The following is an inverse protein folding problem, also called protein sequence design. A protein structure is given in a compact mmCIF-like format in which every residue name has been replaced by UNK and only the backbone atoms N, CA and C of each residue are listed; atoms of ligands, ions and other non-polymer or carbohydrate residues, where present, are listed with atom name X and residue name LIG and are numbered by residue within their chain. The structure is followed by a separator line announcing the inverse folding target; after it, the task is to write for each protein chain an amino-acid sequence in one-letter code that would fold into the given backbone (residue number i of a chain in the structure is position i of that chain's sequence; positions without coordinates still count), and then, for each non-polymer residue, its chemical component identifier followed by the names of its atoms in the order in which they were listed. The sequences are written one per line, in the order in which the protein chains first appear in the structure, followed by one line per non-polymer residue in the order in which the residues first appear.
data_IF_294068287551
#
_entry.id   IF_294068287551
#
_cell.length_a   1.000
_cell.length_b   1.000
_cell.length_c   1.000
_cell.angle_alpha   90.00
_cell.angle_beta   90.00
_cell.angle_gamma   90.00
#
_symmetry.space_group_name_H-M   'P 1'
#
loop_
_entity.id
_entity.type
_entity.pdbx_description
1 polymer ?
#
# COMPACT_ATOMS: atom_id res chain seq x y z
N UNK A 1 8.70 14.80 -7.65
CA UNK A 1 7.96 13.37 -8.37
C UNK A 1 6.41 13.17 -7.70
N UNK A 2 5.54 12.70 -8.35
CA UNK A 2 4.60 11.81 -7.60
C UNK A 2 4.46 10.53 -8.04
N UNK A 3 3.78 9.74 -6.99
CA UNK A 3 3.94 8.18 -7.41
C UNK A 3 2.22 7.95 -7.20
N UNK A 4 1.60 7.11 -7.59
CA UNK A 4 0.33 6.03 -7.12
C UNK A 4 1.23 4.85 -6.47
N UNK A 5 1.11 4.95 -5.38
CA UNK A 5 1.35 3.93 -3.89
C UNK A 5 0.27 3.21 -3.87
N UNK A 6 -0.89 3.12 -3.86
CA UNK A 6 -2.49 2.66 -4.03
C UNK A 6 -2.33 1.50 -4.48
N UNK A 7 -1.58 0.89 -5.61
CA UNK A 7 -1.62 -0.33 -6.91
C UNK A 7 -0.60 -1.29 -5.76
N UNK A 8 -1.20 -2.92 -6.09
CA UNK A 8 -0.85 -3.82 -5.60
C UNK A 8 0.36 -3.76 -6.62
N UNK A 9 1.90 -4.48 -6.84
CA UNK A 9 2.54 -4.65 -7.69
C UNK A 9 2.69 -6.47 -7.30
N UNK A 10 3.41 -7.53 -8.74
CA UNK A 10 3.99 -8.27 -8.43
C UNK A 10 5.04 -8.55 -7.69
N UNK A 11 5.11 -9.38 -6.75
CA UNK A 11 6.20 -9.96 -6.18
C UNK A 11 7.82 -10.01 -6.45
N UNK A 12 8.55 -8.92 -6.02
CA UNK A 12 9.92 -8.40 -6.93
C UNK A 12 10.79 -7.85 -6.09
N UNK A 13 11.86 -7.80 -6.02
CA UNK A 13 13.03 -6.85 -5.55
C UNK A 13 12.33 -5.40 -5.27
N UNK A 14 11.71 -4.96 -5.75
CA UNK A 14 10.84 -3.62 -5.92
C UNK A 14 9.85 -3.42 -4.87
N UNK A 15 9.66 -4.64 -4.40
CA UNK A 15 8.41 -4.70 -4.11
C UNK A 15 8.20 -4.78 -2.20
N UNK A 16 7.34 -4.79 -1.56
CA UNK A 16 7.31 -5.06 0.35
C UNK A 16 5.96 -5.69 0.43
N UNK A 17 5.93 -6.45 1.53
CA UNK A 17 4.40 -6.76 2.13
C UNK A 17 3.78 -5.54 2.71
N UNK A 18 2.66 -5.17 3.12
CA UNK A 18 2.11 -4.41 3.97
C UNK A 18 0.88 -5.00 4.01
N UNK A 19 0.16 -4.46 5.30
CA UNK A 19 -1.05 -5.06 5.64
C UNK A 19 -2.23 -3.79 5.27
N UNK A 20 -3.33 -4.13 4.82
CA UNK A 20 -4.21 -3.05 4.22
C UNK A 20 -5.67 -4.07 4.46
N UNK A 21 -6.62 -3.12 5.18
CA UNK A 21 -8.07 -4.24 5.45
C UNK A 21 -7.81 -5.52 6.24
N UNK A 22 -7.34 -5.50 6.75
CA UNK A 22 -6.56 -6.78 8.17
C UNK A 22 -5.99 -8.20 6.88
N UNK A 23 -5.38 -7.83 5.37
CA UNK A 23 -4.84 -8.71 4.43
C UNK A 23 -3.51 -8.40 4.43
N UNK A 24 -2.82 -9.13 4.07
CA UNK A 24 -1.40 -9.27 3.24
C UNK A 24 -0.93 -8.31 1.80
N UNK A 25 -0.66 -7.82 1.04
CA UNK A 25 -0.54 -7.32 -0.52
C UNK A 25 1.01 -6.73 -0.31
N UNK A 26 1.18 -7.08 -1.89
CA UNK A 26 2.56 -6.84 -2.17
C UNK A 26 2.30 -5.14 -2.64
N UNK A 27 3.09 -4.22 -2.15
CA UNK A 27 3.10 -2.93 -2.51
C UNK A 27 4.55 -2.40 -3.17
N UNK A 28 4.73 -1.64 -3.80
CA UNK A 28 5.58 -0.83 -4.59
C UNK A 28 6.25 -0.32 -3.38
N UNK A 29 7.80 -0.23 -3.30
CA UNK A 29 8.83 0.82 -2.47
C UNK A 29 9.75 1.43 -2.99
N UNK A 30 9.10 1.84 -4.28
CA UNK A 30 9.84 3.04 -5.17
C UNK A 30 9.60 4.16 -4.85
N UNK A 31 8.76 4.42 -3.94
CA UNK A 31 8.39 5.99 -3.29
C UNK A 31 9.36 5.94 -1.98
N UNK A 32 9.34 5.03 -1.16
CA UNK A 32 10.38 4.78 0.08
C UNK A 32 11.68 5.13 -0.43
N UNK A 33 11.88 4.27 -1.46
CA UNK A 33 13.68 4.64 -1.77
C UNK A 33 13.97 5.84 -2.17
N UNK A 34 13.12 6.25 -3.06
CA UNK A 34 13.50 7.49 -4.08
C UNK A 34 13.84 8.77 -2.80
N UNK A 35 12.29 8.52 -1.69
CA UNK A 35 12.52 9.47 -0.42
C UNK A 35 13.80 9.26 0.05
N UNK A 36 14.27 8.28 0.59
CA UNK A 36 15.19 8.07 0.92
C UNK A 36 16.92 8.30 0.66
N UNK A 37 16.33 8.32 -0.58
CA UNK A 37 17.98 8.73 -1.91
C UNK A 37 18.25 10.14 -1.81
N UNK A 38 16.88 11.11 -1.91
CA UNK A 38 16.89 11.87 -2.10
C UNK A 38 16.63 12.96 -0.79
N UNK A 39 16.51 12.46 0.57
CA UNK A 39 16.76 13.41 1.50
C UNK A 39 15.28 13.70 1.42
N UNK A 40 14.34 13.23 0.86
CA UNK A 40 13.11 14.60 0.66
C UNK A 40 11.98 13.28 1.99
N UNK A 41 10.70 14.17 2.49
CA UNK A 41 9.59 14.32 2.60
C UNK A 41 8.38 13.42 1.73
N UNK A 42 7.64 12.29 2.43
CA UNK A 42 6.62 12.04 1.45
C UNK A 42 5.73 12.70 2.00
N UNK A 43 4.90 12.72 0.91
CA UNK A 43 3.50 13.92 1.29
C UNK A 43 2.01 12.76 0.47
N UNK A 44 1.21 12.06 0.89
CA UNK A 44 -0.30 11.75 0.50
C UNK A 44 -0.73 12.89 0.21
N UNK A 45 -1.83 12.58 -0.69
CA UNK A 45 -2.65 13.03 -1.17
C UNK A 45 -4.07 12.48 -0.99
N UNK A 46 -4.79 12.35 -0.96
CA UNK A 46 -6.42 12.01 -1.00
C UNK A 46 -7.01 13.52 -1.93
N UNK A 47 -8.28 12.67 -2.70
CA UNK A 47 -9.12 13.45 -3.07
C UNK A 47 -10.63 12.83 -2.23
N UNK A 48 -11.25 14.27 -2.04
CA UNK A 48 -12.61 13.90 -1.04
C UNK A 48 -13.59 14.34 -2.07
N UNK A 49 -14.55 14.14 -2.57
CA UNK A 49 -15.88 14.42 -3.48
C UNK A 49 -16.54 15.35 -2.57
N UNK A 50 -16.94 16.32 -3.09
CA UNK A 50 -17.79 17.07 -2.71
C UNK A 50 -19.36 17.27 -2.95
N UNK A 51 -20.14 17.47 -2.30
CA UNK A 51 -21.70 17.46 -2.89
C UNK A 51 -21.96 18.31 -4.30
N UNK A 52 -21.39 19.58 -4.50
CA UNK A 52 -21.43 20.09 -5.27
C UNK A 52 -20.98 19.89 -6.54
N UNK A 53 -19.97 18.24 -6.57
CA UNK A 53 -19.39 17.83 -7.56
C UNK A 53 -18.04 18.15 -7.71
N UNK A 54 -17.52 19.04 -7.15
CA UNK A 54 -16.25 19.72 -7.26
C UNK A 54 -15.31 18.56 -6.44
N UNK A 55 -14.03 18.49 -6.90
CA UNK A 55 -13.04 17.29 -5.67
C UNK A 55 -12.18 18.06 -4.93
N UNK A 56 -11.90 18.16 -3.31
CA UNK A 56 -11.03 18.74 -2.42
C UNK A 56 -9.41 17.60 -2.73
N UNK A 57 -8.28 18.35 -2.90
CA UNK A 57 -7.35 17.63 -2.63
C UNK A 57 -6.34 18.16 -1.19
N UNK A 58 -6.28 16.46 -0.78
CA UNK A 58 -5.97 16.93 0.90
C UNK A 58 -4.49 16.82 0.69
N UNK A 59 -3.38 17.28 1.56
CA UNK A 59 -2.41 17.21 1.39
C UNK A 59 -2.02 16.79 2.65
N UNK A 60 -1.54 15.35 3.07
CA UNK A 60 -0.97 15.09 4.52
C UNK A 60 0.69 15.10 4.46
N UNK A 61 1.44 15.59 5.03
CA UNK A 61 2.75 14.89 5.14
C UNK A 61 3.06 13.89 6.31
N UNK A 62 4.13 12.72 5.96
CA UNK A 62 4.09 11.49 6.54
C UNK A 62 4.98 11.85 7.43
N UNK A 63 4.92 11.84 8.74
CA UNK A 63 6.19 11.56 9.68
C UNK A 63 6.39 10.34 9.89
N UNK A 64 7.84 9.81 8.82
CA UNK A 64 8.16 8.90 9.18
C UNK A 64 9.61 8.87 10.11
N UNK A 65 10.01 8.13 11.26
CA UNK A 65 11.12 8.22 11.45
C UNK A 65 12.48 8.22 10.85
N UNK A 66 13.65 8.64 11.03
CA UNK A 66 14.92 8.81 10.47
C UNK A 66 15.51 7.87 9.58
N UNK A 67 15.17 6.87 10.70
CA UNK A 67 15.64 5.14 10.91
C UNK A 67 14.67 4.02 10.28
N UNK A 68 13.32 4.82 9.76
CA UNK A 68 12.68 3.95 8.99
C UNK A 68 12.77 2.77 8.09
N UNK A 69 12.63 1.67 8.04
CA UNK A 69 12.83 0.83 6.49
C UNK A 69 11.96 1.36 5.48
N UNK A 70 12.49 0.44 4.01
CA UNK A 70 11.40 1.17 3.30
C UNK A 70 10.30 0.29 3.30
N UNK A 71 10.37 -0.92 4.20
CA UNK A 71 8.66 -1.40 4.19
C UNK A 71 7.94 -0.71 5.52
N UNK A 72 8.11 -0.23 6.02
CA UNK A 72 7.59 0.66 7.58
C UNK A 72 7.26 2.05 6.20
N UNK A 73 7.83 2.60 5.67
CA UNK A 73 7.44 4.03 4.61
C UNK A 73 6.43 3.55 4.24
N UNK A 74 6.39 2.16 2.89
CA UNK A 74 5.57 1.72 2.08
C UNK A 74 4.15 1.44 3.52
N UNK A 75 4.22 0.84 4.58
CA UNK A 75 2.99 0.91 5.33
C UNK A 75 2.33 2.05 5.48
N UNK A 76 3.47 3.11 6.41
CA UNK A 76 3.03 4.45 6.66
C UNK A 76 1.56 4.91 5.56
N UNK A 77 2.25 5.08 4.19
CA UNK A 77 1.58 5.53 3.65
C UNK A 77 0.29 4.38 3.16
N UNK A 78 0.13 3.47 3.59
CA UNK A 78 -1.15 2.33 3.46
C UNK A 78 -1.96 2.85 4.36
N UNK A 79 -1.31 3.05 5.89
CA UNK A 79 -2.24 3.79 6.65
C UNK A 79 -2.57 4.71 6.96
N UNK A 80 -2.36 5.71 5.82
CA UNK A 80 -2.68 6.90 5.62
C UNK A 80 -4.27 6.70 4.90
N UNK A 81 -3.91 5.87 3.82
CA UNK A 81 -4.84 5.98 2.69
C UNK A 81 -6.52 4.63 3.00
N UNK A 82 -5.53 3.80 3.90
CA UNK A 82 -7.12 2.58 4.19
C UNK A 82 -7.95 3.28 5.16
N UNK A 83 -8.20 4.42 5.89
CA UNK A 83 -9.32 5.11 6.70
C UNK A 83 -10.46 5.70 5.67
N UNK A 84 -9.13 6.88 4.37
CA UNK A 84 -10.30 7.27 3.69
C UNK A 84 -11.33 6.45 2.49
N UNK A 85 -10.35 5.28 2.75
CA UNK A 85 -10.53 4.20 1.34
C UNK A 85 -11.70 3.20 1.86
N UNK A 86 -12.03 3.36 3.34
CA UNK A 86 -13.15 2.46 4.24
C UNK A 86 -14.60 3.51 4.38
N UNK A 87 -14.26 4.86 4.74
CA UNK A 87 -15.01 5.59 4.61
C UNK A 87 -15.64 6.02 2.86
N UNK A 88 -15.10 6.01 1.80
CA UNK A 88 -15.80 6.26 0.63
C UNK A 88 -15.30 5.29 0.11
N UNK A 89 -15.57 4.01 -0.20
CA UNK A 89 -15.38 2.68 -0.98
C UNK A 89 -15.31 2.98 -2.37
N UNK A 90 -15.94 3.59 -2.67
CA UNK A 90 -16.25 4.40 -4.46
C UNK A 90 -15.29 4.53 -4.84
N UNK A 91 -14.01 5.57 -4.36
CA UNK A 91 -13.21 6.21 -4.99
C UNK A 91 -12.06 5.31 -5.14
N UNK A 92 -12.02 4.28 -4.92
CA UNK A 92 -10.58 3.19 -5.33
C UNK A 92 -10.85 2.04 -6.36
N UNK A 93 -10.29 1.91 -7.10
CA UNK A 93 -10.70 0.88 -8.17
C UNK A 93 -9.98 -0.61 -8.10
N UNK A 94 -11.38 -0.81 -7.02
CA UNK A 94 -11.25 -2.52 -6.64
C UNK A 94 -11.30 -3.29 -7.93
N UNK A 95 -11.69 -3.39 -8.78
CA UNK A 95 -11.56 -3.70 -10.27
C UNK A 95 -9.72 -4.10 -10.86
N UNK A 96 -8.82 -3.91 -9.73
CA UNK A 96 -7.67 -4.20 -10.07
C UNK A 96 -7.22 -4.95 -9.55
N UNK A 97 -8.00 -5.84 -8.72
CA UNK A 97 -7.64 -7.41 -7.44
C UNK A 97 -6.76 -6.80 -6.72
N UNK A 98 -6.44 -5.95 -5.75
CA UNK A 98 -4.99 -5.49 -5.55
C UNK A 98 -4.95 -6.65 -4.63
N UNK A 99 -5.95 -7.43 -3.94
CA UNK A 99 -5.33 -9.04 -3.22
C UNK A 99 -4.95 -9.91 -3.85
N UNK A 100 -4.58 -9.99 -5.38
CA UNK A 100 -4.73 -11.80 -6.06
C UNK A 100 -3.44 -12.64 -5.83
N UNK A 101 -2.95 -12.01 -4.58
CA UNK A 101 -1.46 -13.32 -3.82
C UNK A 101 -2.03 -12.81 -2.48
N UNK A 102 -2.21 -14.22 -2.14
CA UNK A 102 -2.06 -14.43 -0.57
C UNK A 102 -1.10 -15.61 -0.08
N UNK A 103 -0.58 -15.76 1.42
CA UNK A 103 0.01 -16.72 2.24
C UNK A 103 -0.51 -17.87 1.97
N UNK A 104 0.12 -18.93 1.95
CA UNK A 104 0.11 -20.12 1.61
C UNK A 104 -0.66 -20.74 3.74
N UNK A 105 -1.58 -21.15 3.93
CA UNK A 105 -2.22 -21.53 4.74
C UNK A 105 -2.37 -20.24 5.36
N UNK A 106 -3.13 -19.33 4.88
CA UNK A 106 -3.63 -18.23 5.54
C UNK A 106 -4.86 -18.57 5.88
N UNK A 107 -5.03 -18.23 7.51
CA UNK A 107 -6.66 -18.28 8.09
C UNK A 107 -7.55 -17.15 7.56
N UNK A 108 -6.56 -16.01 6.92
CA UNK A 108 -7.79 -14.49 6.89
C UNK A 108 -7.92 -14.71 5.35
N UNK A 109 -9.25 -14.36 5.50
CA UNK A 109 -10.31 -14.83 4.60
C UNK A 109 -9.99 -13.49 3.00
N UNK A 110 -10.07 -13.75 1.94
CA UNK A 110 -9.22 -12.67 0.74
C UNK A 110 -10.26 -13.28 0.05
N UNK A 111 -10.41 -12.04 -0.83
CA UNK A 111 -10.98 -12.25 -1.96
C UNK A 111 -10.89 -13.86 -2.75
N UNK A 112 -11.89 -14.27 -3.49
CA UNK A 112 -12.56 -15.07 -4.19
C UNK A 112 -11.15 -15.57 -5.14
N UNK A 113 -11.10 -14.41 -5.62
CA UNK A 113 -9.61 -13.91 -6.95
C UNK A 113 -8.40 -14.23 -6.75
N UNK A 114 -8.14 -14.20 -4.97
CA UNK A 114 -6.90 -14.16 -4.31
C UNK A 114 -5.95 -15.54 -4.57
N UNK A 115 -5.12 -15.98 -4.79
CA UNK A 115 -4.22 -17.17 -5.20
C UNK A 115 -2.86 -17.44 -4.18
N UNK A 116 -2.87 -18.54 -4.15
CA UNK A 116 -1.49 -18.76 -2.95
C UNK A 116 -0.07 -18.49 -4.09
N UNK A 117 0.89 -18.24 -3.46
CA UNK A 117 1.76 -18.15 -4.63
C UNK A 117 3.51 -17.93 -3.62
N UNK A 118 4.64 -18.79 -4.17
CA UNK A 118 5.75 -18.98 -3.65
C UNK A 118 6.09 -17.89 -3.34
N UNK A 119 6.55 -17.14 -4.41
CA UNK A 119 6.74 -15.32 -4.65
C UNK A 119 6.31 -14.79 -3.46
N UNK A 120 5.24 -14.55 -2.97
CA UNK A 120 4.48 -13.78 -2.18
C UNK A 120 5.16 -14.67 -0.89
N UNK A 121 5.46 -15.33 -0.73
CA UNK A 121 5.57 -15.85 0.76
C UNK A 121 7.09 -15.81 1.00
N UNK A 122 8.02 -15.61 -0.04
CA UNK A 122 9.40 -15.53 -0.46
C UNK A 122 9.33 -13.83 0.41
N UNK A 123 8.83 -13.27 -0.25
CA UNK A 123 8.80 -11.88 -0.05
C UNK A 123 8.21 -11.40 1.11
N UNK A 124 7.22 -11.69 1.86
CA UNK A 124 6.90 -11.68 3.12
C UNK A 124 7.68 -12.10 4.26
N UNK A 125 8.91 -13.37 4.13
CA UNK A 125 9.64 -13.39 4.71
C UNK A 125 10.87 -12.47 4.46
N UNK A 126 11.04 -12.31 3.96
CA UNK A 126 12.36 -11.16 3.37
C UNK A 126 11.75 -9.65 3.77
N UNK A 127 10.17 -9.23 4.00
CA UNK A 127 10.09 -8.09 4.49
C UNK A 127 9.25 -8.32 5.84
N UNK A 128 10.39 -9.55 6.57
CA UNK A 128 10.17 -9.59 8.01
C UNK A 128 8.88 -9.99 8.93
N UNK A 129 8.26 -10.68 8.01
CA UNK A 129 6.88 -11.20 8.33
C UNK A 129 6.33 -12.39 8.26
N UNK A 130 6.88 -13.01 10.03
CA UNK A 130 6.69 -14.16 10.20
C UNK A 130 5.69 -14.78 10.04
#
# INVERSE_FOLDING_TARGET
AAFLCDLSVAPSQAATIVRAFGMEMSASILHAVLAQRADAIIACVDTVPQRDGSCEARLTILECPPVATLREIAQACWDHFEPSLRREPGLWLWAYKHFRHKPHNTTVEYPFYANEWDAFDKLRAESGIA
#
